data_IF_910000898783
#
_entry.id   IF_910000898783
#
_cell.length_a   1.000
_cell.length_b   1.000
_cell.length_c   1.000
_cell.angle_alpha   90.00
_cell.angle_beta   90.00
_cell.angle_gamma   90.00
#
_symmetry.space_group_name_H-M   'P 1'
#
loop_
_entity.id
_entity.type
_entity.pdbx_description
1 polymer ?
#
# COMPACT_ATOMS: atom_id res chain seq x y z
N UNK A 1 -9.84 20.39 -13.13
CA UNK A 1 -10.02 19.44 -14.29
C UNK A 1 -10.73 18.11 -13.49
N UNK A 2 -11.29 17.59 -14.11
CA UNK A 2 -11.79 16.08 -14.12
C UNK A 2 -10.52 15.22 -14.89
N UNK A 3 -10.24 14.25 -13.91
CA UNK A 3 -9.20 13.12 -14.68
C UNK A 3 -9.60 11.63 -14.24
N UNK A 4 -8.97 11.00 -14.95
CA UNK A 4 -9.44 9.57 -14.73
C UNK A 4 -7.80 8.71 -14.36
N UNK A 5 -8.24 8.65 -13.65
CA UNK A 5 -7.20 7.60 -12.33
C UNK A 5 -6.85 6.24 -13.27
N UNK A 6 -6.23 5.49 -13.31
CA UNK A 6 -6.14 4.09 -13.48
C UNK A 6 -4.95 3.25 -13.30
N UNK A 7 -4.84 2.07 -12.53
CA UNK A 7 -3.60 1.61 -12.12
C UNK A 7 -2.41 1.27 -13.50
N UNK A 8 -1.28 1.39 -13.30
CA UNK A 8 -0.21 0.41 -13.34
C UNK A 8 -0.02 -1.07 -12.93
N UNK A 9 -0.14 -1.44 -14.18
CA UNK A 9 -0.46 -3.25 -13.96
C UNK A 9 0.92 -3.89 -13.34
N UNK A 10 0.42 -4.69 -11.96
CA UNK A 10 0.84 -5.16 -10.89
C UNK A 10 2.01 -3.73 -10.42
N UNK A 11 1.36 -2.79 -10.62
CA UNK A 11 2.26 -1.87 -9.79
C UNK A 11 1.21 -1.09 -8.71
N UNK A 12 1.80 -0.77 -7.68
CA UNK A 12 0.33 -0.11 -6.65
C UNK A 12 1.18 0.72 -6.11
N UNK A 13 2.54 1.37 -6.72
CA UNK A 13 3.18 2.74 -6.44
C UNK A 13 2.67 3.70 -6.79
N UNK A 14 2.52 3.36 -8.43
CA UNK A 14 2.35 4.39 -9.57
C UNK A 14 0.90 4.12 -10.02
N UNK A 15 0.13 5.24 -10.57
CA UNK A 15 -1.03 5.64 -11.17
C UNK A 15 -0.64 5.98 -12.71
N UNK A 16 -1.83 5.89 -13.44
CA UNK A 16 -2.06 6.42 -14.75
C UNK A 16 -3.32 7.52 -14.66
N UNK A 17 -2.79 8.54 -14.63
CA UNK A 17 -3.75 9.77 -15.19
C UNK A 17 -3.66 10.37 -16.65
N UNK A 18 -5.22 10.40 -16.99
CA UNK A 18 -5.96 10.82 -18.32
C UNK A 18 -6.36 11.99 -18.06
N UNK A 19 -5.49 13.13 -18.67
CA UNK A 19 -6.36 14.98 -18.26
C UNK A 19 -6.24 14.88 -19.99
N UNK A 20 -7.45 15.29 -19.89
CA UNK A 20 -7.69 16.07 -21.50
C UNK A 20 -7.09 15.49 -22.75
N UNK A 21 -6.95 14.48 -22.88
CA UNK A 21 -6.66 13.60 -23.70
C UNK A 21 -5.13 13.11 -23.63
N UNK A 22 -4.38 13.83 -22.85
CA UNK A 22 -2.69 13.53 -22.13
C UNK A 22 -2.75 12.70 -20.99
N UNK A 23 -1.91 11.70 -21.77
CA UNK A 23 -1.76 10.43 -20.60
C UNK A 23 -0.33 11.02 -19.94
N UNK A 24 -0.55 11.00 -18.33
CA UNK A 24 0.51 11.00 -17.29
C UNK A 24 0.73 9.70 -16.26
N UNK A 25 2.11 9.64 -15.65
CA UNK A 25 1.87 8.78 -14.57
C UNK A 25 2.42 9.66 -13.32
N UNK A 26 1.64 9.51 -12.07
CA UNK A 26 1.66 10.08 -10.82
C UNK A 26 2.88 8.81 -10.19
N UNK A 27 3.60 9.53 -9.40
CA UNK A 27 4.52 8.80 -8.43
C UNK A 27 3.68 8.53 -7.23
N UNK A 28 2.82 7.55 -6.37
CA UNK A 28 2.36 8.02 -4.88
C UNK A 28 3.07 8.33 -4.02
N UNK A 29 4.51 7.40 -3.98
CA UNK A 29 5.82 6.99 -3.39
C UNK A 29 6.79 7.88 -3.19
N UNK A 30 6.77 8.61 -4.12
CA UNK A 30 7.98 9.95 -4.02
C UNK A 30 8.36 9.89 -2.84
N UNK A 31 7.87 10.55 -1.99
CA UNK A 31 7.54 10.80 -0.49
C UNK A 31 7.84 9.98 0.46
N UNK A 32 8.61 8.88 1.03
CA UNK A 32 8.32 7.88 2.27
C UNK A 32 7.67 7.85 3.42
N UNK A 33 7.79 9.50 3.94
CA UNK A 33 7.01 9.88 5.03
C UNK A 33 5.55 10.01 4.99
N UNK A 34 4.71 9.93 3.64
CA UNK A 34 3.60 10.04 3.19
C UNK A 34 2.79 8.45 3.82
N UNK A 35 3.99 7.77 3.59
CA UNK A 35 3.60 6.20 4.57
C UNK A 35 3.01 6.33 5.93
N UNK A 36 3.31 7.73 6.50
CA UNK A 36 2.83 7.72 7.79
C UNK A 36 1.51 8.34 7.83
N UNK A 37 1.77 9.48 6.67
CA UNK A 37 0.39 10.78 6.87
C UNK A 37 0.03 10.81 5.41
N UNK A 38 -0.70 9.51 4.63
CA UNK A 38 -1.41 9.58 3.29
C UNK A 38 -2.21 10.71 3.22
N UNK A 39 -2.86 11.50 3.62
CA UNK A 39 -3.82 12.25 4.02
C UNK A 39 -3.35 13.61 3.39
N UNK A 40 -1.73 14.09 3.69
CA UNK A 40 -1.00 15.11 3.66
C UNK A 40 -0.39 15.11 2.03
N UNK A 41 -0.85 13.52 1.21
CA UNK A 41 -0.76 13.36 -0.08
C UNK A 41 -1.69 14.55 -0.99
N UNK A 42 -3.22 15.00 -0.31
CA UNK A 42 -4.29 15.75 -1.12
C UNK A 42 -3.63 17.07 -1.03
N UNK A 43 -3.07 17.64 -0.38
CA UNK A 43 -2.25 19.02 0.37
C UNK A 43 -1.30 19.45 -0.87
N UNK A 44 -0.56 18.61 -0.88
CA UNK A 44 1.07 19.13 -1.52
C UNK A 44 0.88 18.81 -3.04
N UNK A 45 1.83 19.60 -3.57
CA UNK A 45 2.01 19.32 -5.59
C UNK A 45 2.82 18.25 -5.46
N UNK A 46 2.21 17.31 -6.46
CA UNK A 46 2.89 15.90 -6.77
C UNK A 46 3.46 16.52 -8.38
N UNK A 47 4.46 15.78 -9.05
CA UNK A 47 5.25 15.74 -10.23
C UNK A 47 4.13 14.52 -11.00
N UNK A 48 3.89 14.54 -12.23
CA UNK A 48 3.40 13.62 -12.97
C UNK A 48 4.05 14.03 -14.63
N UNK A 49 4.16 12.67 -14.91
CA UNK A 49 5.33 12.19 -16.01
C UNK A 49 4.53 11.89 -17.06
N UNK A 50 4.54 13.20 -18.38
CA UNK A 50 3.64 12.84 -19.45
C UNK A 50 4.53 11.53 -20.19
N UNK A 51 3.56 10.79 -20.94
CA UNK A 51 3.77 9.44 -21.42
C UNK A 51 2.87 9.73 -22.98
N UNK A 52 3.91 8.82 -23.98
CA UNK A 52 3.18 8.69 -24.89
C UNK A 52 2.35 7.26 -25.07
N UNK A 53 1.11 7.53 -26.16
CA UNK A 53 0.11 6.01 -26.11
C UNK A 53 1.18 4.43 -26.54
N UNK A 54 2.87 4.58 -27.01
CA UNK A 54 2.89 3.66 -26.98
C UNK A 54 3.71 3.04 -25.50
N UNK A 55 4.07 4.11 -24.85
CA UNK A 55 4.38 3.71 -23.44
C UNK A 55 3.42 3.01 -22.45
N UNK A 56 2.36 4.07 -22.53
CA UNK A 56 0.89 3.53 -22.18
C UNK A 56 0.55 2.35 -22.09
N UNK A 57 0.58 1.62 -23.81
CA UNK A 57 0.16 -0.07 -24.19
C UNK A 57 1.06 -0.75 -23.69
N UNK A 58 2.88 -0.68 -23.44
CA UNK A 58 3.60 -1.57 -22.69
C UNK A 58 3.45 -1.46 -21.27
N UNK A 59 3.21 -0.38 -20.31
CA UNK A 59 2.84 -0.14 -19.40
C UNK A 59 1.55 -1.52 -18.66
N UNK A 60 0.51 -1.13 -19.56
CA UNK A 60 -0.40 -1.94 -19.72
C UNK A 60 -0.77 -3.14 -19.84
N UNK A 61 0.45 -3.65 -20.63
CA UNK A 61 0.35 -4.89 -21.23
C UNK A 61 0.70 -5.83 -19.93
N UNK A 62 -0.32 -6.79 -19.88
CA UNK A 62 -0.07 -8.09 -18.84
C UNK A 62 1.24 -8.89 -19.41
N UNK A 63 2.33 -9.18 -18.74
CA UNK A 63 3.26 -9.85 -18.91
C UNK A 63 2.16 -11.35 -19.15
N UNK A 64 2.38 -12.51 -20.21
CA UNK A 64 1.48 -13.26 -20.28
C UNK A 64 1.74 -14.03 -19.60
N UNK A 65 1.73 -14.00 -18.45
CA UNK A 65 1.88 -14.98 -17.07
C UNK A 65 0.80 -15.31 -16.38
N UNK A 66 -0.32 -16.35 -17.15
CA UNK A 66 -1.12 -16.85 -16.39
C UNK A 66 -0.77 -17.61 -15.33
N UNK A 67 -0.37 -17.06 -13.96
CA UNK A 67 -0.43 -17.83 -13.09
C UNK A 67 -2.29 -18.36 -13.06
N UNK A 68 -2.59 -19.81 -12.82
CA UNK A 68 -3.97 -20.09 -12.51
C UNK A 68 -4.75 -20.17 -11.90
N UNK A 69 -6.11 -19.99 -11.95
CA UNK A 69 -6.73 -19.65 -10.93
C UNK A 69 -6.76 -20.70 -9.50
N UNK A 70 -6.16 -21.79 -10.36
CA UNK A 70 -6.41 -23.14 -9.14
C UNK A 70 -4.63 -22.46 -8.72
N UNK A 71 -4.05 -22.67 -9.22
CA UNK A 71 -2.40 -22.01 -8.02
C UNK A 71 -2.78 -21.13 -7.27
N UNK A 72 -3.58 -20.02 -7.40
CA UNK A 72 -4.21 -19.16 -6.23
C UNK A 72 -5.45 -19.78 -5.42
N UNK A 73 -6.09 -20.39 -5.93
CA UNK A 73 -7.27 -21.11 -4.73
C UNK A 73 -6.30 -22.34 -4.17
N UNK A 74 -5.49 -23.03 -4.37
CA UNK A 74 -4.81 -24.19 -4.02
C UNK A 74 -3.87 -23.07 -2.57
N UNK A 75 -3.08 -22.36 -3.17
CA UNK A 75 -2.34 -20.70 -2.56
C UNK A 75 -3.08 -20.50 -1.16
N UNK A 76 -4.34 -20.10 -1.25
CA UNK A 76 -5.12 -19.37 -0.44
C UNK A 76 -6.13 -20.25 0.25
N UNK A 77 -6.60 -21.52 0.24
CA UNK A 77 -7.60 -22.60 0.53
C UNK A 77 -7.15 -23.24 1.30
N UNK A 78 -6.05 -24.20 0.07
CA UNK A 78 -4.80 -25.33 1.43
C UNK A 78 -3.36 -24.44 2.27
N UNK A 79 -3.01 -23.58 1.94
CA UNK A 79 -2.55 -23.05 2.87
C UNK A 79 -3.35 -22.43 4.72
N UNK A 80 -4.21 -22.34 4.14
CA UNK A 80 -5.47 -21.44 5.39
C UNK A 80 -5.51 -23.19 6.66
N UNK A 81 -5.76 -24.30 5.80
CA UNK A 81 -6.09 -25.25 6.67
C UNK A 81 -5.15 -25.66 7.65
N UNK A 82 -4.05 -26.16 6.41
CA UNK A 82 -2.59 -26.18 7.16
C UNK A 82 -1.85 -25.06 7.95
N UNK A 83 -1.91 -24.05 8.23
CA UNK A 83 -1.62 -23.05 9.03
C UNK A 83 -3.07 -23.29 10.38
N UNK A 84 -4.45 -23.27 10.21
CA UNK A 84 -5.16 -23.47 11.16
C UNK A 84 -4.43 -24.61 11.81
N UNK A 85 -4.13 -25.68 11.25
CA UNK A 85 -3.22 -27.36 11.74
C UNK A 85 -2.14 -26.92 12.45
N UNK A 86 -1.63 -26.45 12.44
CA UNK A 86 -0.10 -26.12 12.86
C UNK A 86 0.09 -24.66 13.55
N UNK A 87 -0.92 -24.34 13.85
CA UNK A 87 -1.33 -23.37 14.53
C UNK A 87 -1.99 -23.38 15.66
N UNK A 88 -2.93 -24.67 15.72
CA UNK A 88 -3.74 -25.26 16.77
C UNK A 88 -2.80 -25.31 18.12
N UNK A 89 -1.91 -26.36 17.68
CA UNK A 89 -1.13 -26.54 19.18
C UNK A 89 -0.06 -24.90 19.78
N UNK A 90 -0.23 -24.49 18.94
CA UNK A 90 0.70 -22.98 19.64
C UNK A 90 -0.63 -22.51 19.90
N UNK A 91 -2.13 -22.35 19.20
CA UNK A 91 -2.92 -21.36 19.90
C UNK A 91 -3.15 -22.04 21.55
N UNK A 92 -2.87 -23.10 21.80
CA UNK A 92 -3.24 -23.47 22.93
C UNK A 92 -2.36 -23.21 24.50
N UNK A 93 -0.79 -22.84 24.14
CA UNK A 93 -0.28 -21.76 24.84
C UNK A 93 0.34 -20.47 24.70
N UNK A 94 -0.62 -20.23 23.90
CA UNK A 94 -0.15 -18.52 23.55
C UNK A 94 0.05 -17.81 24.47
N UNK A 95 -0.57 -17.49 25.70
CA UNK A 95 -0.39 -16.85 26.81
C UNK A 95 1.15 -16.94 27.53
N UNK A 96 2.21 -16.98 26.91
CA UNK A 96 3.59 -17.29 27.36
C UNK A 96 3.92 -15.75 28.58
N UNK A 97 4.35 -16.50 29.54
CA UNK A 97 4.76 -15.70 30.81
C UNK A 97 6.08 -14.81 30.37
N UNK A 98 5.93 -13.90 29.25
CA UNK A 98 7.08 -13.28 28.94
C UNK A 98 7.38 -12.02 30.07
N UNK A 99 9.13 -11.72 30.38
CA UNK A 99 8.74 -10.36 31.24
C UNK A 99 8.69 -9.34 29.93
N UNK A 100 8.60 -8.03 30.27
CA UNK A 100 7.82 -7.19 30.01
C UNK A 100 9.17 -6.46 28.61
N UNK A 101 10.27 -6.29 29.03
CA UNK A 101 11.33 -6.28 28.40
C UNK A 101 11.31 -7.54 26.85
N UNK A 102 11.11 -8.17 26.85
CA UNK A 102 10.74 -9.57 25.87
C UNK A 102 9.76 -8.96 25.16
N UNK A 103 8.82 -8.60 25.53
CA UNK A 103 7.50 -8.22 24.76
C UNK A 103 7.82 -6.85 24.14
N UNK A 104 8.46 -6.17 24.75
CA UNK A 104 8.87 -4.75 23.91
C UNK A 104 9.63 -4.85 23.01
N UNK A 105 10.74 -5.46 22.94
CA UNK A 105 11.76 -6.16 22.23
C UNK A 105 11.32 -6.74 20.86
N UNK A 106 10.22 -7.29 21.14
CA UNK A 106 9.82 -8.32 20.01
C UNK A 106 8.56 -7.15 19.03
N UNK A 107 7.92 -6.28 19.93
CA UNK A 107 7.17 -5.64 19.05
C UNK A 107 8.21 -4.52 18.38
N UNK A 108 9.45 -4.31 18.92
CA UNK A 108 10.23 -3.33 17.83
C UNK A 108 10.91 -3.98 16.77
N UNK A 109 11.12 -5.62 16.83
CA UNK A 109 11.49 -6.22 15.58
C UNK A 109 10.56 -6.15 14.39
N UNK A 110 8.63 -6.78 15.05
CA UNK A 110 7.61 -6.35 14.47
C UNK A 110 7.52 -5.38 13.58
N UNK A 111 7.59 -4.28 14.24
CA UNK A 111 7.35 -3.30 13.76
C UNK A 111 8.66 -3.15 12.33
N UNK A 112 9.73 -3.02 13.21
CA UNK A 112 10.95 -2.55 11.80
C UNK A 112 10.40 -3.52 10.75
N UNK A 113 11.25 -4.96 11.19
CA UNK A 113 10.41 -5.52 10.09
C UNK A 113 9.10 -5.21 9.01
N UNK A 114 8.50 -5.18 9.47
CA UNK A 114 6.96 -4.64 9.13
C UNK A 114 7.48 -3.42 7.94
N UNK A 115 7.77 -2.35 8.28
CA UNK A 115 8.63 -1.15 7.44
C UNK A 115 9.46 -1.56 6.69
N UNK A 116 10.50 -2.32 7.08
CA UNK A 116 11.67 -3.39 6.23
C UNK A 116 10.43 -3.73 4.91
N UNK A 117 9.88 -4.46 5.26
CA UNK A 117 9.77 -5.25 3.87
C UNK A 117 8.28 -4.19 3.09
N UNK A 118 7.40 -3.37 3.58
CA UNK A 118 7.16 -2.14 2.62
C UNK A 118 8.07 -1.42 2.17
N UNK A 119 9.49 -0.80 2.53
CA UNK A 119 10.40 0.23 2.07
C UNK A 119 11.01 -1.25 0.80
N UNK A 120 11.15 -2.18 0.95
CA UNK A 120 11.20 -3.53 -0.02
C UNK A 120 10.51 -3.45 -1.14
N UNK A 121 9.17 -3.25 -0.64
CA UNK A 121 8.06 -3.69 -2.14
C UNK A 121 8.22 -2.40 -2.75
N UNK A 122 8.12 -1.13 -1.95
CA UNK A 122 8.11 -0.05 -2.48
C UNK A 122 9.45 0.27 -3.35
N UNK A 123 10.76 -0.32 -3.48
CA UNK A 123 12.04 -0.24 -4.09
C UNK A 123 12.05 -1.18 -5.08
N UNK A 124 11.26 -2.03 -5.28
CA UNK A 124 11.34 -3.22 -6.08
C UNK A 124 10.14 -2.42 -7.15
N UNK A 125 8.98 -2.07 -6.81
CA UNK A 125 8.21 -1.45 -7.51
C UNK A 125 8.84 -0.39 -8.48
N UNK A 126 9.38 0.49 -7.97
CA UNK A 126 10.51 1.71 -8.42
C UNK A 126 11.11 1.25 -9.33
N UNK A 127 12.00 -0.16 -9.15
CA UNK A 127 12.95 -0.36 -10.06
C UNK A 127 12.32 -1.22 -11.31
N UNK A 128 11.09 -1.68 -11.16
CA UNK A 128 10.30 -2.64 -12.15
C UNK A 128 9.89 -1.58 -13.14
N UNK A 129 9.34 -0.47 -12.67
CA UNK A 129 8.63 0.54 -13.65
C UNK A 129 10.26 1.39 -14.34
N UNK A 130 11.08 1.66 -13.90
CA UNK A 130 12.18 2.06 -14.57
C UNK A 130 13.09 1.37 -15.68
N UNK A 131 12.80 0.45 -15.01
CA UNK A 131 13.52 -0.99 -16.04
C UNK A 131 12.56 -0.69 -17.56
N UNK A 132 11.14 -0.17 -17.69
CA UNK A 132 10.52 -0.62 -18.39
C UNK A 132 10.35 0.97 -19.32
N UNK A 133 10.61 2.19 -18.03
CA UNK A 133 10.47 4.02 -18.77
C UNK A 133 11.73 4.54 -17.87
N UNK A 134 12.18 5.34 -18.57
CA UNK A 134 13.25 6.41 -18.09
C UNK A 134 11.99 7.50 -18.15
N UNK A 135 11.45 7.28 -16.54
CA UNK A 135 10.84 8.71 -15.85
C UNK A 135 11.27 9.97 -16.46
N UNK A 136 12.77 10.04 -16.24
CA UNK A 136 13.66 11.13 -15.83
C UNK A 136 14.18 11.98 -16.93
N UNK A 137 13.79 11.46 -18.21
CA UNK A 137 13.65 12.07 -19.32
C UNK A 137 12.56 12.54 -19.70
N UNK A 138 11.61 11.85 -19.38
CA UNK A 138 10.06 12.39 -19.84
C UNK A 138 9.65 14.37 -19.11
N UNK A 139 8.95 14.76 -19.50
CA UNK A 139 8.33 16.44 -19.72
C UNK A 139 7.00 15.89 -18.29
N UNK A 140 7.75 16.97 -17.42
CA UNK A 140 7.20 17.52 -15.53
C UNK A 140 6.13 18.10 -15.85
N UNK A 141 4.94 17.66 -14.77
CA UNK A 141 3.89 18.76 -14.55
C UNK A 141 3.70 18.32 -12.98
N UNK A 142 3.47 20.54 -12.37
CA UNK A 142 3.18 20.02 -10.95
C UNK A 142 2.11 19.53 -10.84
N UNK A 143 1.25 19.19 -10.06
CA UNK A 143 -0.48 19.20 -9.91
C UNK A 143 -0.60 18.96 -8.15
N UNK A 144 -2.04 18.95 -8.25
CA UNK A 144 -2.63 18.76 -7.01
C UNK A 144 -3.78 17.93 -7.30
N UNK A 145 -3.53 16.60 -6.98
CA UNK A 145 -4.45 15.51 -6.92
C UNK A 145 -5.76 15.09 -5.71
N UNK A 146 -6.97 15.10 -6.12
CA UNK A 146 -7.64 14.88 -4.77
C UNK A 146 -8.68 14.04 -5.34
N UNK A 147 -9.85 13.11 -4.51
CA UNK A 147 -10.84 12.47 -4.41
C UNK A 147 -12.43 13.71 -4.76
N UNK A 148 -12.72 13.42 -6.31
CA UNK A 148 -14.01 13.79 -6.74
C UNK A 148 -15.19 13.93 -5.62
N UNK A 149 -15.37 12.58 -4.84
CA UNK A 149 -16.63 12.48 -4.00
C UNK A 149 -15.72 12.77 -2.43
N UNK A 150 -16.76 13.31 -1.47
CA UNK A 150 -16.37 13.58 0.13
C UNK A 150 -16.26 12.37 0.61
N UNK A 151 -16.75 11.23 0.23
CA UNK A 151 -17.34 9.48 0.44
C UNK A 151 -15.75 9.41 0.69
N UNK A 152 -15.05 9.13 -0.20
CA UNK A 152 -13.65 8.59 -0.33
C UNK A 152 -12.82 9.16 0.51
N UNK A 153 -12.76 10.36 1.15
CA UNK A 153 -12.13 11.18 2.22
C UNK A 153 -12.44 10.35 3.73
N UNK A 154 -14.11 10.53 3.58
CA UNK A 154 -14.53 9.73 5.10
C UNK A 154 -13.78 8.42 5.02
N UNK A 155 -14.10 7.07 3.69
CA UNK A 155 -13.83 5.94 4.04
C UNK A 155 -12.17 5.50 4.12
N UNK A 156 -11.33 6.70 3.79
CA UNK A 156 -9.72 6.84 3.97
C UNK A 156 -9.61 6.57 5.49
N UNK A 157 -10.03 7.76 5.61
CA UNK A 157 -9.55 8.55 7.36
C UNK A 157 -10.16 6.97 8.23
N UNK A 158 -11.44 6.79 8.16
CA UNK A 158 -11.87 5.84 8.64
C UNK A 158 -11.34 4.19 8.80
N UNK A 159 -10.70 3.89 7.24
CA UNK A 159 -9.90 2.72 7.33
C UNK A 159 -8.80 2.95 7.75
N UNK A 160 -7.95 3.85 8.15
CA UNK A 160 -6.86 4.45 8.70
C UNK A 160 -6.96 3.97 9.96
N UNK A 161 -7.81 5.42 10.55
CA UNK A 161 -8.45 5.10 12.16
C UNK A 161 -8.46 3.63 12.38
N UNK A 162 -9.72 2.88 11.56
CA UNK A 162 -9.46 1.29 11.72
C UNK A 162 -8.15 0.75 12.15
N UNK A 163 -7.18 0.47 11.09
CA UNK A 163 -5.92 -0.42 10.63
C UNK A 163 -4.91 -0.08 12.38
N UNK A 164 -4.66 1.18 12.26
CA UNK A 164 -3.71 1.51 13.22
C UNK A 164 -4.77 1.57 14.86
N UNK A 165 -5.55 1.82 14.65
CA UNK A 165 -6.62 1.57 16.18
C UNK A 165 -6.42 0.48 16.75
N UNK A 166 -7.08 -0.80 15.49
CA UNK A 166 -6.99 -2.39 15.42
C UNK A 166 -5.25 -2.64 16.01
N UNK A 167 -4.41 -2.09 15.43
CA UNK A 167 -3.01 -2.47 16.14
C UNK A 167 -2.36 -1.74 17.09
N UNK A 168 -2.73 -0.66 17.57
CA UNK A 168 -2.74 -0.28 19.11
C UNK A 168 -3.16 -1.02 20.15
N UNK A 169 -4.76 -1.44 19.87
CA UNK A 169 -5.13 -2.13 20.84
C UNK A 169 -4.58 -3.52 20.86
N UNK A 170 -4.29 -4.03 20.21
CA UNK A 170 -3.83 -5.29 19.87
C UNK A 170 -2.14 -5.39 20.78
N UNK A 171 -1.09 -4.49 20.25
CA UNK A 171 -0.02 -3.98 20.92
C UNK A 171 -0.32 -3.94 22.65
N UNK A 172 -1.11 -2.85 23.18
CA UNK A 172 -1.52 -2.96 24.30
C UNK A 172 -2.43 -4.16 24.85
N UNK A 173 -2.84 -4.91 23.99
CA UNK A 173 -3.19 -6.20 24.68
C UNK A 173 -2.18 -7.67 25.10
N UNK A 174 -1.41 -7.24 23.75
CA UNK A 174 0.37 -8.15 24.21
C UNK A 174 1.08 -7.85 25.29
N UNK A 175 0.88 -6.26 25.19
CA UNK A 175 2.04 -6.01 26.51
C UNK A 175 1.12 -6.59 27.85
N UNK A 176 0.21 -6.38 28.25
CA UNK A 176 -0.29 -6.89 29.38
C UNK A 176 -0.56 -7.89 29.66
N UNK A 177 -1.50 -9.14 28.39
CA UNK A 177 -1.57 -10.25 28.28
C UNK A 177 -0.74 -11.33 27.80
N UNK A 178 0.40 -10.87 27.26
CA UNK A 178 1.61 -12.02 26.54
C UNK A 178 0.87 -12.91 25.36
N UNK A 179 -0.30 -12.26 25.17
CA UNK A 179 -0.76 -13.18 23.61
C UNK A 179 -0.31 -13.14 23.12
N UNK A 180 0.35 -14.35 22.19
CA UNK A 180 1.32 -14.36 20.96
C UNK A 180 -0.29 -13.96 20.09
N UNK A 181 -1.30 -14.38 19.39
CA UNK A 181 -2.58 -14.05 18.51
C UNK A 181 -2.15 -12.45 18.82
N UNK A 182 -2.74 -11.78 19.43
CA UNK A 182 -2.03 -10.09 19.32
C UNK A 182 -1.09 -9.55 19.10
N UNK A 183 -0.47 -10.06 19.17
CA UNK A 183 1.21 -9.58 18.43
C UNK A 183 1.04 -10.15 16.78
N UNK A 184 0.59 -10.60 16.59
CA UNK A 184 0.23 -11.56 15.14
C UNK A 184 -1.18 -10.50 14.43
N UNK A 185 -1.72 -10.43 15.20
CA UNK A 185 -2.12 -8.87 15.10
C UNK A 185 -2.20 -7.67 14.38
N UNK A 186 -1.15 -7.62 15.47
CA UNK A 186 -0.29 -6.28 15.14
C UNK A 186 0.49 -6.39 13.59
N UNK A 187 1.43 -7.48 12.97
CA UNK A 187 2.40 -7.55 12.24
C UNK A 187 0.98 -7.37 11.28
N UNK A 188 -0.51 -8.26 11.19
CA UNK A 188 -1.53 -7.71 9.48
C UNK A 188 -1.91 -6.40 10.06
N UNK A 189 -2.03 -6.21 10.72
CA UNK A 189 -2.73 -4.55 10.84
C UNK A 189 -2.08 -3.30 10.17
N UNK A 190 -0.61 -3.62 10.71
CA UNK A 190 0.54 -2.69 10.05
C UNK A 190 0.76 -2.60 8.78
N UNK A 191 1.09 -4.19 8.71
CA UNK A 191 1.17 -4.03 6.99
C UNK A 191 0.01 -3.57 5.96
N UNK A 192 -1.41 -4.43 6.54
CA UNK A 192 -2.37 -3.82 5.98
C UNK A 192 -2.62 -2.17 6.10
N UNK A 193 -2.39 -1.15 7.02
CA UNK A 193 -2.02 -0.27 7.20
C UNK A 193 -1.40 0.79 6.23
N UNK A 194 -0.22 0.05 6.01
CA UNK A 194 1.08 0.47 5.23
C UNK A 194 0.31 0.77 3.90
N UNK A 195 0.07 -0.38 3.56
CA UNK A 195 -0.26 -0.92 2.19
C UNK A 195 -1.65 -0.25 1.89
N UNK A 196 -2.52 0.02 2.54
CA UNK A 196 -3.89 0.99 2.54
C UNK A 196 -2.99 2.65 2.40
N UNK A 197 -2.43 3.39 2.29
CA UNK A 197 -1.90 4.23 1.93
C UNK A 197 -1.64 4.27 0.45
N UNK A 198 -1.31 3.28 -0.22
CA UNK A 198 -1.39 3.16 -1.80
C UNK A 198 -2.29 3.77 -2.24
N UNK A 199 -3.61 3.72 -1.87
CA UNK A 199 -5.23 3.89 -2.12
C UNK A 199 -5.80 5.25 -2.44
N UNK A 200 -4.64 6.32 -1.23
CA UNK A 200 -5.40 7.22 -1.07
C UNK A 200 -6.20 8.47 -2.57
N UNK A 201 -5.45 7.90 -3.54
CA UNK A 201 -6.38 8.25 -4.78
C UNK A 201 -7.24 7.18 -5.73
N UNK A 202 -8.38 7.04 -5.54
CA UNK A 202 -9.17 6.24 -5.84
C UNK A 202 -9.05 6.07 -7.27
N UNK A 203 -9.29 5.17 -7.75
CA UNK A 203 -9.52 4.52 -9.34
C UNK A 203 -10.77 4.98 -10.23
N UNK A 204 -10.75 5.69 -10.88
CA UNK A 204 -12.26 6.41 -11.73
C UNK A 204 -11.81 8.08 -11.40
N UNK A 205 -12.66 8.31 -11.33
CA UNK A 205 -13.11 9.71 -11.25
C UNK A 205 -12.27 10.63 -10.25
N UNK A 206 -11.05 11.40 -10.07
CA UNK A 206 -10.63 12.51 -9.63
C UNK A 206 -10.69 13.82 -10.27
N UNK A 207 -10.18 14.66 -9.21
CA UNK A 207 -10.18 16.34 -9.44
C UNK A 207 -8.77 16.41 -9.38
N UNK A 208 -8.41 17.32 -10.54
CA UNK A 208 -6.88 17.59 -10.82
C UNK A 208 -6.93 19.05 -10.65
N UNK A 209 -5.94 19.78 -10.11
CA UNK A 209 -5.22 21.04 -10.60
C UNK A 209 -4.42 21.15 -10.90
N UNK A 210 -3.50 21.28 -12.21
CA UNK A 210 -2.62 22.02 -12.72
C UNK A 210 -1.81 23.29 -12.38
N UNK A 211 -0.49 22.90 -11.57
CA UNK A 211 0.02 24.35 -10.54
C UNK A 211 1.08 24.92 -11.62
N UNK A 212 1.45 24.32 -12.96
CA UNK A 212 1.91 24.79 -13.51
C UNK A 212 1.75 26.34 -13.87
N UNK A 213 3.19 26.84 -13.40
CA UNK A 213 3.71 28.50 -13.64
C UNK A 213 5.12 28.08 -13.54
#
# INVERSE_FOLDING_TARGET
MKCKVEHVYKNIRYKILNINEDIYILDMGKYIWLFLFPFVFWFIPHKAYKIDNATFKRIQMPKNERMSVGSLALLGGGTSILFFHLLKPILYELNIHMMLGTKIFLLIIIVTLSIYIRLYIHMRLFHNLHKTVALEDLHTINMKIRPEKPEYYLIYVLAFILFWGIAFISCAFFLVEGNVIASITVVVSIILALMWNCQVIPVGTSKVKIIDG
#
